data_IF_706600143060
#
_entry.id   IF_706600143060
#
_cell.length_a   1.000
_cell.length_b   1.000
_cell.length_c   1.000
_cell.angle_alpha   90.00
_cell.angle_beta   90.00
_cell.angle_gamma   90.00
#
_symmetry.space_group_name_H-M   'P 1'
#
loop_
_entity.id
_entity.type
_entity.pdbx_description
1 polymer ?
#
# COMPACT_ATOMS: atom_id res chain seq x y z
N UNK A 1 -15.15 16.83 -2.89
CA UNK A 1 -15.00 18.38 -2.60
C UNK A 1 -15.27 18.66 -1.27
N UNK A 2 -16.32 18.00 -0.37
CA UNK A 2 -16.46 18.61 0.87
C UNK A 2 -15.35 17.51 1.66
N UNK A 3 -15.32 16.74 1.36
CA UNK A 3 -13.71 15.80 2.74
C UNK A 3 -12.58 16.79 2.74
N UNK A 4 -12.32 17.80 0.85
CA UNK A 4 -11.08 18.40 0.65
C UNK A 4 -11.60 19.51 1.88
N UNK A 5 -12.25 19.78 1.66
CA UNK A 5 -12.73 21.03 2.51
C UNK A 5 -12.45 21.04 3.92
N UNK A 6 -13.30 19.92 4.26
CA UNK A 6 -13.02 19.21 6.14
C UNK A 6 -11.60 19.14 5.89
N UNK A 7 -10.75 18.32 5.64
CA UNK A 7 -9.90 18.34 5.97
C UNK A 7 -9.01 19.94 6.31
N UNK A 8 -9.27 21.13 5.42
CA UNK A 8 -8.78 22.11 5.59
C UNK A 8 -9.76 23.08 6.99
N UNK A 9 -10.37 22.77 7.49
CA UNK A 9 -11.52 23.52 8.66
C UNK A 9 -10.41 23.08 9.98
N UNK A 10 -11.00 23.63 11.08
CA UNK A 10 -9.70 23.58 12.52
C UNK A 10 -10.46 22.14 13.07
N UNK A 11 -9.34 21.31 13.53
CA UNK A 11 -9.12 20.34 13.96
C UNK A 11 -10.70 20.11 14.95
N UNK A 12 -11.03 20.71 15.99
CA UNK A 12 -12.49 20.99 16.52
C UNK A 12 -13.60 20.70 15.40
N UNK A 13 -13.38 21.26 14.69
CA UNK A 13 -14.89 21.02 13.77
C UNK A 13 -14.74 19.95 12.99
N UNK A 14 -13.43 19.27 12.54
CA UNK A 14 -13.32 18.27 11.92
C UNK A 14 -13.79 17.08 12.52
N UNK A 15 -14.19 16.62 13.63
CA UNK A 15 -14.72 15.52 14.56
C UNK A 15 -16.39 15.32 14.05
N UNK A 16 -16.97 16.65 13.59
CA UNK A 16 -18.68 17.40 13.82
C UNK A 16 -18.55 16.96 12.60
N UNK A 17 -17.85 16.96 11.62
CA UNK A 17 -18.69 16.87 10.12
C UNK A 17 -18.09 15.62 9.89
N UNK A 18 -19.59 14.39 9.78
CA UNK A 18 -19.44 13.41 9.23
C UNK A 18 -19.50 13.52 7.66
N UNK A 19 -18.78 12.85 7.24
CA UNK A 19 -18.98 12.67 5.62
C UNK A 19 -20.25 11.68 4.85
N UNK A 20 -21.06 12.39 4.18
CA UNK A 20 -21.87 11.96 3.93
C UNK A 20 -21.79 10.33 2.60
N UNK A 21 -22.10 9.12 3.11
CA UNK A 21 -21.77 8.20 1.92
C UNK A 21 -23.01 8.08 0.46
N UNK A 22 -22.17 7.37 -0.32
CA UNK A 22 -22.76 8.02 -1.83
C UNK A 22 -22.63 6.77 -2.65
N UNK A 23 -24.31 6.72 -3.03
CA UNK A 23 -24.97 5.25 -4.22
C UNK A 23 -25.01 5.93 -5.13
N UNK A 24 -24.05 5.19 -6.00
CA UNK A 24 -24.11 5.38 -7.41
C UNK A 24 -24.80 4.39 -8.19
N UNK A 25 -25.80 4.86 -8.98
CA UNK A 25 -26.88 3.84 -9.75
C UNK A 25 -26.76 3.96 -11.08
N UNK A 26 -26.71 2.87 -12.14
CA UNK A 26 -26.78 2.98 -13.48
C UNK A 26 -25.45 2.02 -13.95
N UNK A 27 -25.95 1.63 -15.36
CA UNK A 27 -25.50 0.50 -15.78
C UNK A 27 -23.74 0.09 -15.85
N UNK A 28 -23.66 -1.09 -16.18
CA UNK A 28 -21.91 -1.23 -16.21
C UNK A 28 -21.25 -0.64 -17.21
N UNK A 29 -19.74 -0.67 -17.26
CA UNK A 29 -19.51 0.40 -17.95
C UNK A 29 -19.20 2.02 -18.23
N UNK A 30 -20.52 2.73 -17.62
CA UNK A 30 -20.46 3.94 -17.88
C UNK A 30 -19.53 4.69 -16.96
N UNK A 31 -18.32 4.04 -16.59
CA UNK A 31 -17.21 5.36 -15.75
C UNK A 31 -17.04 5.41 -14.89
N UNK A 32 -18.28 4.69 -14.10
CA UNK A 32 -18.60 4.82 -12.14
C UNK A 32 -17.44 4.70 -11.26
N UNK A 33 -16.41 3.97 -11.41
CA UNK A 33 -15.57 3.54 -10.44
C UNK A 33 -14.14 4.60 -11.22
N UNK A 34 -14.32 4.38 -12.57
CA UNK A 34 -13.01 5.72 -12.86
C UNK A 34 -12.79 6.81 -12.34
N UNK A 35 -14.50 7.58 -12.47
CA UNK A 35 -14.63 9.10 -12.20
C UNK A 35 -13.96 8.68 -10.45
N UNK A 36 -14.90 7.87 -9.19
CA UNK A 36 -14.15 8.18 -8.45
C UNK A 36 -12.74 7.62 -7.86
N UNK A 37 -11.78 6.81 -9.04
CA UNK A 37 -10.33 6.37 -8.65
C UNK A 37 -9.36 7.74 -9.19
N UNK A 38 -9.76 8.13 -10.45
CA UNK A 38 -9.52 9.88 -10.83
C UNK A 38 -9.25 10.37 -9.87
N UNK A 39 -10.57 10.71 -9.10
CA UNK A 39 -10.78 12.56 -8.11
C UNK A 39 -9.79 11.80 -6.65
N UNK A 40 -9.59 10.79 -6.06
CA UNK A 40 -9.25 9.69 -5.28
C UNK A 40 -7.49 10.16 -5.46
N UNK A 41 -7.03 9.77 -6.79
CA UNK A 41 -5.83 10.17 -7.22
C UNK A 41 -4.83 11.78 -7.56
N UNK A 42 -6.28 12.70 -8.35
CA UNK A 42 -5.84 13.69 -7.85
C UNK A 42 -5.98 14.70 -6.72
N UNK A 43 -6.49 13.97 -6.01
CA UNK A 43 -6.02 14.32 -4.37
C UNK A 43 -5.24 14.01 -3.77
N UNK A 44 -4.55 12.96 -3.95
CA UNK A 44 -3.24 12.39 -2.98
C UNK A 44 -3.95 11.17 -1.92
N UNK A 45 -5.27 10.77 -2.60
CA UNK A 45 -5.78 9.87 -1.21
C UNK A 45 -6.17 8.21 -1.71
N UNK A 46 -6.01 7.56 -0.59
CA UNK A 46 -5.99 5.93 -0.58
C UNK A 46 -7.33 5.93 -1.30
N UNK A 47 -7.45 5.06 -2.36
CA UNK A 47 -8.57 4.55 -2.90
C UNK A 47 -9.15 2.93 -3.07
N UNK A 48 -9.85 2.25 -2.66
CA UNK A 48 -9.87 0.67 -3.05
C UNK A 48 -10.65 0.64 -4.13
N UNK A 49 -11.03 -0.40 -4.87
CA UNK A 49 -12.09 -1.44 -5.53
C UNK A 49 -12.39 -2.18 -4.58
N UNK A 50 -13.42 -2.59 -4.38
CA UNK A 50 -14.25 -3.94 -4.22
C UNK A 50 -15.89 -4.41 -4.82
N UNK A 51 -15.66 -5.65 -4.64
CA UNK A 51 -16.92 -5.96 -5.02
C UNK A 51 -17.54 -6.55 -3.88
N UNK A 52 -18.98 -6.45 -3.66
CA UNK A 52 -20.05 -6.67 -2.82
C UNK A 52 -20.46 -8.06 -2.37
N UNK A 53 -20.17 -8.56 -3.54
CA UNK A 53 -20.70 -10.14 -3.76
C UNK A 53 -19.58 -10.84 -3.51
N UNK A 54 -18.08 -10.70 -3.16
CA UNK A 54 -16.88 -11.22 -2.98
C UNK A 54 -16.96 -11.62 -1.05
N UNK A 55 -17.98 -11.10 -0.39
CA UNK A 55 -17.94 -10.86 0.97
C UNK A 55 -18.73 -12.40 1.64
N UNK A 56 -18.61 -12.27 2.65
CA UNK A 56 -19.41 -13.83 3.38
C UNK A 56 -19.76 -12.45 4.62
N UNK A 57 -20.86 -13.41 5.50
CA UNK A 57 -20.94 -12.89 6.81
C UNK A 57 -19.93 -13.89 7.47
N UNK A 58 -19.66 -13.19 8.64
CA UNK A 58 -18.72 -13.85 9.49
C UNK A 58 -19.26 -15.07 9.96
N UNK A 59 -17.52 -16.10 9.99
CA UNK A 59 -18.32 -17.26 10.31
C UNK A 59 -18.06 -18.06 9.53
N UNK A 60 -18.41 -17.79 7.85
CA UNK A 60 -18.60 -18.46 6.87
C UNK A 60 -17.20 -18.61 6.19
N UNK A 61 -17.00 -19.61 5.49
CA UNK A 61 -15.75 -19.47 4.35
C UNK A 61 -15.60 -18.60 3.24
N UNK A 62 -14.87 -17.40 3.32
CA UNK A 62 -14.77 -16.19 2.61
C UNK A 62 -14.10 -15.32 3.06
N UNK A 63 -14.34 -14.08 2.29
CA UNK A 63 -13.31 -12.82 2.59
C UNK A 63 -14.75 -12.10 3.53
N UNK A 64 -14.17 -11.02 5.05
CA UNK A 64 -15.00 -10.74 5.79
C UNK A 64 -14.82 -9.67 5.38
N UNK A 65 -15.93 -8.96 6.17
CA UNK A 65 -16.01 -7.09 5.40
C UNK A 65 -14.86 -6.04 5.58
N UNK A 66 -14.01 -6.83 7.36
CA UNK A 66 -13.05 -5.81 8.08
C UNK A 66 -11.73 -5.77 6.91
N UNK A 67 -11.81 -7.09 5.74
CA UNK A 67 -10.63 -6.92 4.83
C UNK A 67 -10.39 -5.95 4.39
N UNK A 68 -11.33 -4.90 3.37
CA UNK A 68 -11.19 -4.16 2.68
C UNK A 68 -10.91 -2.50 3.59
N UNK A 69 -11.00 -2.44 5.00
CA UNK A 69 -10.07 -1.66 5.71
C UNK A 69 -8.73 -1.48 5.91
N UNK A 70 -8.66 -3.13 6.03
CA UNK A 70 -6.78 -3.47 6.00
C UNK A 70 -6.34 -3.32 4.77
N UNK A 71 -7.15 -3.59 3.33
CA UNK A 71 -6.43 -3.19 2.10
C UNK A 71 -6.49 -1.73 1.65
N UNK A 72 -7.27 -1.04 2.90
CA UNK A 72 -7.39 0.61 2.54
C UNK A 72 -6.10 0.95 3.07
N UNK A 73 -5.38 0.60 4.25
CA UNK A 73 -4.69 1.00 4.86
C UNK A 73 -3.36 0.41 4.20
N UNK A 74 -3.52 -0.81 3.47
CA UNK A 74 -2.30 -0.91 2.78
C UNK A 74 -2.27 0.13 1.23
N UNK A 75 -3.01 0.24 0.99
CA UNK A 75 -3.06 1.21 -0.54
C UNK A 75 -2.36 2.34 0.17
N UNK A 76 -2.98 2.54 1.41
CA UNK A 76 -2.30 4.51 2.18
C UNK A 76 -1.00 4.32 2.04
N UNK A 77 -0.04 3.18 2.90
CA UNK A 77 0.95 3.18 3.36
C UNK A 77 1.27 2.98 1.60
N UNK A 78 1.46 2.00 0.62
CA UNK A 78 2.09 2.26 -0.84
C UNK A 78 2.01 3.39 -1.20
N UNK A 79 0.83 4.53 -1.24
CA UNK A 79 0.65 5.88 -1.50
C UNK A 79 2.15 6.66 -1.21
N UNK A 80 2.03 6.62 0.38
CA UNK A 80 2.76 7.75 1.28
C UNK A 80 4.47 7.10 1.16
N UNK A 81 4.55 6.00 1.06
CA UNK A 81 5.81 5.29 1.00
C UNK A 81 6.73 5.64 -0.59
N UNK A 82 5.53 5.80 -1.51
CA UNK A 82 6.12 6.33 -2.55
C UNK A 82 6.32 8.11 -3.13
N UNK A 83 5.29 8.60 -2.17
CA UNK A 83 5.29 10.35 -2.13
C UNK A 83 6.57 10.35 -0.99
N UNK A 84 7.25 9.87 -0.18
CA UNK A 84 8.65 9.78 0.66
C UNK A 84 9.40 9.23 -0.31
N UNK A 85 9.53 8.22 -1.22
CA UNK A 85 10.83 8.05 -1.85
C UNK A 85 11.01 9.27 -2.75
N UNK A 86 9.88 9.51 -3.65
CA UNK A 86 9.80 10.44 -4.35
C UNK A 86 10.35 12.08 -4.01
N UNK A 87 10.17 12.21 -2.50
CA UNK A 87 10.79 13.53 -2.14
C UNK A 87 12.29 13.40 -1.58
N UNK A 88 12.70 12.03 -1.20
CA UNK A 88 14.23 11.38 -1.16
C UNK A 88 14.99 11.35 -2.26
N UNK A 89 14.67 10.89 -3.41
CA UNK A 89 14.92 10.39 -4.66
C UNK A 89 16.35 10.77 -4.99
N UNK A 90 16.25 12.27 -4.85
CA UNK A 90 18.56 12.25 -5.08
C UNK A 90 18.82 11.76 -4.27
N UNK A 91 18.49 11.76 -2.66
CA UNK A 91 19.61 11.16 -1.76
C UNK A 91 19.70 9.62 -1.98
N UNK A 92 18.39 9.11 -2.56
CA UNK A 92 18.77 7.13 -2.87
C UNK A 92 19.50 7.40 -3.70
N UNK A 93 19.47 8.15 -4.82
CA UNK A 93 20.32 7.71 -6.11
C UNK A 93 22.04 8.12 -5.78
N UNK A 94 21.74 9.00 -5.14
CA UNK A 94 23.36 9.65 -4.49
C UNK A 94 24.20 8.59 -3.51
N UNK A 95 23.36 7.96 -2.44
CA UNK A 95 23.81 6.71 -1.36
C UNK A 95 24.07 5.27 -2.58
N UNK A 96 23.25 5.28 -3.58
CA UNK A 96 23.74 4.46 -4.91
C UNK A 96 25.04 4.18 -5.27
N UNK A 97 25.06 5.56 -6.41
CA UNK A 97 26.10 5.96 -7.06
C UNK A 97 27.36 5.58 -6.16
N UNK A 98 27.09 6.44 -4.69
CA UNK A 98 28.48 5.78 -4.20
C UNK A 98 28.63 4.58 -3.64
N UNK A 99 27.75 3.53 -3.56
CA UNK A 99 27.92 2.32 -3.02
C UNK A 99 28.51 1.65 -4.30
N UNK A 100 28.30 1.81 -5.68
CA UNK A 100 29.09 1.68 -6.66
C UNK A 100 29.71 1.66 -6.81
N UNK A 101 30.66 2.99 -6.54
CA UNK A 101 31.60 3.50 -6.88
C UNK A 101 32.79 2.96 -5.32
N UNK A 102 32.38 2.93 -4.37
CA UNK A 102 33.13 2.57 -3.73
C UNK A 102 33.85 1.16 -4.14
N UNK A 103 32.71 0.41 -4.28
CA UNK A 103 33.03 -1.28 -5.09
C UNK A 103 33.99 -0.95 -6.37
N UNK A 104 33.56 -0.15 -6.98
CA UNK A 104 34.71 -0.20 -8.53
C UNK A 104 36.46 0.54 -7.84
N UNK A 105 36.43 1.37 -6.69
CA UNK A 105 37.21 1.92 -6.47
C UNK A 105 37.68 1.73 -5.12
N UNK A 106 37.90 1.11 -4.26
CA UNK A 106 37.75 0.77 -2.91
C UNK A 106 38.49 1.80 -2.16
N UNK A 107 38.18 2.23 -0.86
CA UNK A 107 38.87 3.31 0.00
C UNK A 107 40.18 3.14 0.28
N UNK A 108 40.96 4.29 0.20
CA UNK A 108 42.22 4.12 0.34
C UNK A 108 42.53 3.68 1.73
N UNK A 109 43.41 3.24 2.79
CA UNK A 109 43.53 3.28 4.13
C UNK A 109 44.56 4.62 4.63
N UNK A 110 44.20 4.74 5.90
CA UNK A 110 44.25 6.04 6.37
C UNK A 110 45.79 6.53 6.18
N UNK A 111 46.80 5.69 5.91
CA UNK A 111 48.16 5.51 6.23
C UNK A 111 48.58 5.92 4.39
N UNK A 112 47.11 6.17 3.67
CA UNK A 112 48.33 6.46 2.39
C UNK A 112 48.86 7.73 2.11
N UNK A 113 49.58 7.82 1.14
CA UNK A 113 50.75 8.88 0.97
C UNK A 113 49.81 10.14 0.11
N UNK A 114 49.86 11.13 0.05
CA UNK A 114 49.99 12.30 -0.34
C UNK A 114 49.54 12.59 -1.92
N UNK A 115 50.37 11.51 -2.40
CA UNK A 115 50.54 11.54 -3.52
C UNK A 115 49.24 10.00 -4.41
N UNK A 116 49.35 9.10 -3.49
CA UNK A 116 47.98 8.51 -4.01
C UNK A 116 46.58 8.87 -3.44
N UNK A 117 46.34 9.71 -2.53
CA UNK A 117 44.89 10.27 -2.11
C UNK A 117 44.95 11.31 -3.64
N UNK A 118 45.67 11.93 -4.06
CA UNK A 118 45.05 12.75 -5.63
C UNK A 118 45.28 11.80 -6.29
N UNK A 119 45.66 10.88 -6.66
CA UNK A 119 45.59 9.24 -7.69
C UNK A 119 43.92 9.32 -7.72
N UNK A 120 43.74 8.81 -5.93
CA UNK A 120 42.76 8.45 -5.98
C UNK A 120 41.37 9.20 -6.37
N UNK A 121 41.24 10.22 -5.70
CA UNK A 121 40.53 11.62 -6.11
C UNK A 121 40.26 11.53 -7.68
N UNK A 122 41.05 11.82 -8.75
CA UNK A 122 40.97 11.65 -10.08
C UNK A 122 40.55 10.38 -10.55
N UNK A 123 40.60 8.97 -9.80
CA UNK A 123 40.45 7.77 -10.73
C UNK A 123 38.74 7.98 -10.04
N UNK A 124 38.23 8.19 -8.74
CA UNK A 124 36.92 8.51 -8.12
C UNK A 124 35.91 9.34 -8.96
N UNK A 125 36.45 10.80 -9.60
CA UNK A 125 36.23 11.68 -10.48
C UNK A 125 35.34 11.04 -11.94
N UNK A 126 36.57 10.64 -12.27
CA UNK A 126 36.63 9.67 -13.52
C UNK A 126 35.42 8.71 -13.50
N UNK A 127 35.66 8.09 -12.47
CA UNK A 127 34.46 6.40 -12.37
C UNK A 127 32.92 7.56 -12.30
N UNK A 128 32.83 8.22 -11.43
CA UNK A 128 31.76 8.95 -11.14
C UNK A 128 31.06 9.43 -11.83
N UNK A 129 31.73 10.04 -12.89
CA UNK A 129 31.57 10.73 -14.71
C UNK A 129 30.79 9.28 -15.21
N UNK A 130 31.68 8.61 -15.60
CA UNK A 130 31.46 7.40 -16.59
C UNK A 130 29.86 6.76 -15.87
N UNK A 131 29.93 6.70 -14.57
CA UNK A 131 28.93 5.97 -13.74
C UNK A 131 27.20 6.59 -14.51
N UNK A 132 27.35 8.13 -13.98
CA UNK A 132 26.16 9.06 -14.55
C UNK A 132 26.07 9.31 -15.82
N UNK A 133 27.18 9.00 -16.76
CA UNK A 133 26.93 9.71 -18.34
C UNK A 133 26.61 7.79 -18.80
N UNK A 134 26.71 6.96 -17.91
CA UNK A 134 25.35 5.36 -18.33
C UNK A 134 26.87 4.65 -19.00
N UNK A 135 28.33 5.26 -18.84
CA UNK A 135 28.99 4.37 -20.27
C UNK A 135 29.85 2.72 -19.31
N UNK A 136 28.99 2.55 -18.09
CA UNK A 136 29.57 1.52 -16.76
C UNK A 136 28.44 0.45 -17.09
N UNK A 137 27.31 0.44 -17.94
CA UNK A 137 26.17 0.46 -17.25
C UNK A 137 26.22 -1.34 -17.09
N UNK A 138 26.83 -2.02 -18.87
CA UNK A 138 27.12 -3.72 -18.71
C UNK A 138 28.13 -4.07 -17.98
N UNK A 139 29.25 -3.24 -17.08
CA UNK A 139 29.96 -3.87 -16.42
C UNK A 139 29.78 -4.48 -15.18
N UNK A 140 29.87 -5.37 -15.00
CA UNK A 140 30.29 -6.83 -14.24
C UNK A 140 30.35 -5.89 -12.63
N UNK A 141 29.78 -6.28 -11.93
CA UNK A 141 30.34 -5.99 -10.44
C UNK A 141 29.47 -6.92 -8.98
N UNK A 142 30.12 -6.95 -8.20
CA UNK A 142 30.02 -8.12 -6.91
C UNK A 142 29.27 -7.22 -6.08
N UNK A 143 27.83 -7.13 -5.95
CA UNK A 143 27.26 -6.61 -4.63
C UNK A 143 26.96 -7.32 -3.12
N UNK A 144 26.85 -7.23 -2.52
CA UNK A 144 26.51 -7.77 -1.08
C UNK A 144 25.17 -7.54 -0.72
N UNK A 145 24.29 -8.59 -1.25
CA UNK A 145 22.71 -8.68 -1.07
C UNK A 145 22.03 -9.40 0.15
N UNK A 146 21.50 -8.75 0.86
CA UNK A 146 20.81 -9.66 2.23
C UNK A 146 20.44 -10.66 1.28
N UNK A 147 20.24 -11.99 2.25
CA UNK A 147 19.69 -13.43 1.45
C UNK A 147 18.39 -13.19 1.91
N UNK A 148 17.43 -12.94 1.42
CA UNK A 148 16.05 -13.00 1.16
C UNK A 148 15.45 -14.61 1.38
N UNK A 149 15.37 -15.31 2.33
CA UNK A 149 14.98 -16.59 2.81
C UNK A 149 13.83 -16.55 1.09
N UNK A 150 14.21 -17.05 0.27
CA UNK A 150 13.28 -18.03 -0.99
C UNK A 150 12.34 -18.52 -0.16
N UNK A 151 11.46 -17.98 0.21
CA UNK A 151 9.89 -18.60 0.92
C UNK A 151 9.50 -18.89 -0.16
N UNK A 152 10.00 -20.12 -1.21
CA UNK A 152 9.08 -21.26 -2.36
C UNK A 152 7.74 -20.89 -1.67
N UNK A 153 6.57 -20.14 -2.58
CA UNK A 153 5.36 -20.36 -2.65
C UNK A 153 5.03 -21.46 -3.10
N UNK A 154 5.33 -22.16 -1.62
CA UNK A 154 3.97 -23.76 -1.56
C UNK A 154 2.84 -22.97 -1.77
N UNK A 155 2.65 -23.31 -2.61
CA UNK A 155 1.04 -23.68 -2.77
C UNK A 155 -0.04 -22.66 -2.36
N UNK A 156 -0.79 -21.37 -2.99
CA UNK A 156 -1.63 -20.65 -2.85
C UNK A 156 -3.26 -20.88 -2.08
N UNK A 157 -3.39 -22.43 -1.55
CA UNK A 157 -3.98 -22.83 -0.93
C UNK A 157 -4.23 -22.86 0.85
N UNK A 158 -3.10 -22.28 1.47
CA UNK A 158 -3.28 -22.49 3.04
C UNK A 158 -3.76 -21.08 3.71
N UNK A 159 -4.65 -21.35 4.97
CA UNK A 159 -5.38 -20.07 5.88
C UNK A 159 -4.25 -19.23 6.13
N UNK A 160 -4.35 -17.78 5.99
CA UNK A 160 -3.85 -16.71 6.30
C UNK A 160 -2.89 -16.22 7.43
N UNK A 161 -3.48 -17.11 8.59
CA UNK A 161 -2.58 -17.15 9.49
C UNK A 161 -1.44 -17.81 9.85
N UNK A 162 -0.31 -18.24 8.76
CA UNK A 162 0.68 -19.34 8.85
C UNK A 162 1.66 -18.06 8.01
N UNK A 163 0.75 -17.23 7.19
CA UNK A 163 2.28 -15.99 7.01
C UNK A 163 2.54 -15.05 7.93
N UNK A 164 1.59 -14.91 8.96
CA UNK A 164 2.11 -13.89 9.89
C UNK A 164 2.99 -14.59 10.76
N UNK A 165 2.73 -15.60 10.76
CA UNK A 165 3.85 -16.49 12.07
C UNK A 165 4.87 -16.77 11.43
N UNK A 166 5.16 -16.78 10.18
CA UNK A 166 6.23 -17.05 9.38
C UNK A 166 7.14 -15.51 9.45
N UNK A 167 6.02 -14.58 9.20
CA UNK A 167 7.02 -13.48 8.99
C UNK A 167 7.39 -12.93 10.39
N UNK A 168 6.49 -12.97 11.44
CA UNK A 168 6.85 -12.99 12.92
C UNK A 168 8.30 -13.50 13.15
N UNK A 169 8.38 -15.14 12.84
CA UNK A 169 9.21 -15.79 12.92
C UNK A 169 10.73 -15.41 12.03
N UNK A 170 10.35 -14.81 10.71
CA UNK A 170 11.59 -14.79 10.21
C UNK A 170 12.25 -13.10 10.59
N UNK A 171 11.33 -12.10 11.16
CA UNK A 171 11.43 -11.18 12.16
C UNK A 171 12.30 -11.09 13.39
N UNK A 172 12.06 -12.32 13.88
CA UNK A 172 12.55 -13.25 15.15
C UNK A 172 14.09 -13.54 15.13
N UNK A 173 13.93 -14.39 13.74
CA UNK A 173 15.70 -15.31 13.70
C UNK A 173 16.15 -14.20 12.61
N UNK A 174 15.93 -13.10 12.05
CA UNK A 174 16.41 -12.14 11.06
C UNK A 174 17.32 -11.31 11.90
N UNK A 175 16.73 -11.09 13.31
CA UNK A 175 17.86 -10.52 14.00
C UNK A 175 18.87 -10.84 14.16
N UNK A 176 19.47 -12.49 14.24
CA UNK A 176 20.94 -12.67 14.68
C UNK A 176 21.57 -13.38 13.19
N UNK A 177 21.29 -13.51 12.18
CA UNK A 177 22.32 -13.28 10.93
C UNK A 177 21.45 -13.19 9.67
N UNK A 178 21.93 -11.58 9.23
CA UNK A 178 21.89 -10.92 7.99
C UNK A 178 22.88 -11.85 7.30
N UNK A 179 23.00 -13.24 6.68
CA UNK A 179 23.67 -13.96 5.83
C UNK A 179 24.04 -13.25 4.36
N UNK A 180 24.94 -12.13 4.53
CA UNK A 180 25.00 -11.66 2.73
C UNK A 180 25.49 -12.28 2.05
N UNK A 181 24.82 -12.81 1.09
CA UNK A 181 25.42 -13.13 -0.23
C UNK A 181 25.61 -12.64 -1.51
N UNK A 182 27.12 -12.24 -1.64
CA UNK A 182 27.73 -12.10 -3.18
C UNK A 182 26.92 -12.41 -4.42
N UNK A 183 26.11 -11.50 -5.10
CA UNK A 183 26.06 -11.59 -6.15
C UNK A 183 26.68 -10.96 -7.45
N UNK A 184 27.22 -11.51 -8.47
CA UNK A 184 27.87 -10.99 -9.77
C UNK A 184 26.66 -10.49 -10.29
N UNK A 185 26.05 -9.07 -10.78
CA UNK A 185 25.36 -8.19 -11.46
C UNK A 185 26.13 -7.35 -12.30
N UNK A 186 25.42 -6.71 -13.72
CA UNK A 186 25.48 -6.01 -14.34
C UNK A 186 25.43 -4.27 -13.23
N UNK A 187 26.39 -3.51 -13.91
CA UNK A 187 26.28 -1.89 -12.79
C UNK A 187 24.58 -1.02 -12.89
N UNK A 188 23.97 -2.13 -14.11
CA UNK A 188 22.01 -1.17 -14.53
C UNK A 188 21.42 -1.71 -13.47
N UNK A 189 21.87 -3.35 -13.08
CA UNK A 189 20.87 -4.48 -12.42
C UNK A 189 20.88 -4.29 -10.93
N UNK A 190 22.54 -3.79 -10.48
CA UNK A 190 22.95 -2.82 -9.06
C UNK A 190 22.27 -1.70 -8.81
N UNK A 191 21.95 -0.86 -9.58
CA UNK A 191 21.44 0.34 -9.77
C UNK A 191 19.86 -0.21 -9.09
N UNK A 192 19.33 -0.43 -9.29
CA UNK A 192 18.15 -1.12 -9.41
C UNK A 192 18.06 -2.12 -7.85
N UNK A 193 18.84 -3.01 -7.30
CA UNK A 193 18.71 -3.66 -6.69
C UNK A 193 19.16 -2.93 -5.40
N UNK A 194 20.29 -2.23 -5.16
CA UNK A 194 20.76 -1.17 -4.05
C UNK A 194 19.81 0.02 -4.13
N UNK A 195 18.82 0.39 -5.38
CA UNK A 195 18.30 1.65 -4.57
C UNK A 195 17.22 1.00 -3.51
N UNK A 196 16.32 -0.18 -3.98
CA UNK A 196 15.42 -1.17 -2.97
C UNK A 196 15.79 -0.97 -1.44
N UNK A 197 17.30 -1.26 -1.17
CA UNK A 197 18.05 -1.08 0.29
C UNK A 197 18.35 0.13 0.38
N UNK A 198 18.81 1.67 -0.46
CA UNK A 198 19.02 2.55 0.15
C UNK A 198 17.55 3.11 0.38
N UNK A 199 16.22 3.24 -0.44
CA UNK A 199 15.20 3.04 -0.43
C UNK A 199 14.86 2.88 1.68
N UNK A 200 14.71 1.67 1.72
CA UNK A 200 14.79 1.00 2.84
C UNK A 200 15.34 1.41 4.03
N UNK A 201 16.78 1.76 4.02
CA UNK A 201 17.75 2.60 4.79
C UNK A 201 17.08 3.67 5.24
N UNK A 202 17.15 4.67 4.23
CA UNK A 202 16.32 6.17 4.56
C UNK A 202 15.39 6.78 4.85
N UNK A 203 14.41 5.73 4.64
CA UNK A 203 12.75 5.93 5.08
C UNK A 203 12.64 5.57 5.88
N UNK A 204 11.69 6.97 7.09
CA UNK A 204 11.13 6.67 8.32
C UNK A 204 9.76 5.94 7.96
N UNK A 205 9.98 4.70 8.33
CA UNK A 205 8.88 4.26 8.12
C UNK A 205 7.72 3.81 9.09
N UNK A 206 8.21 4.75 10.33
CA UNK A 206 6.62 4.96 11.71
C UNK A 206 6.45 6.36 10.98
N UNK A 207 6.84 7.29 10.63
CA UNK A 207 6.65 8.15 10.19
C UNK A 207 5.57 8.20 8.81
N UNK A 208 6.20 7.22 8.34
CA UNK A 208 5.18 6.51 6.92
C UNK A 208 4.03 5.70 7.62
N UNK A 209 3.89 5.13 8.70
CA UNK A 209 3.10 4.35 9.03
C UNK A 209 1.84 5.27 9.50
N UNK A 210 1.93 6.11 10.26
CA UNK A 210 1.45 7.35 11.07
C UNK A 210 1.03 8.11 10.12
N UNK A 211 1.57 8.70 8.98
CA UNK A 211 0.97 9.61 8.16
C UNK A 211 -0.18 8.75 7.19
N UNK A 212 0.05 7.20 6.87
CA UNK A 212 -0.61 6.80 6.25
C UNK A 212 -1.73 6.56 6.72
N UNK A 213 -1.99 5.68 8.35
CA UNK A 213 -2.97 5.56 9.25
C UNK A 213 -3.99 6.99 8.68
N UNK A 214 -3.31 8.22 9.22
CA UNK A 214 -4.09 9.63 9.25
C UNK A 214 -4.68 9.90 7.80
N UNK A 215 -4.09 9.10 6.90
CA UNK A 215 -4.81 9.61 5.70
C UNK A 215 -5.84 8.52 5.21
N UNK A 216 -5.43 7.00 5.40
CA UNK A 216 -6.68 6.27 5.55
C UNK A 216 -7.95 6.53 6.19
N UNK A 217 -7.57 6.88 7.36
CA UNK A 217 -8.82 7.32 8.58
C UNK A 217 -9.45 8.58 8.13
N UNK A 218 -8.93 9.61 7.44
CA UNK A 218 -9.59 10.95 7.28
C UNK A 218 -9.87 11.16 5.76
N UNK A 219 -9.53 10.72 4.84
CA UNK A 219 -9.33 10.29 3.44
C UNK A 219 -9.86 9.70 2.58
N UNK A 220 -9.43 8.03 3.10
CA UNK A 220 -9.82 6.85 2.78
C UNK A 220 -10.71 7.02 1.87
N UNK A 221 -11.08 6.29 0.53
CA UNK A 221 -12.03 5.85 -0.36
C UNK A 221 -12.15 4.55 -0.36
N UNK A 222 -13.67 3.70 -0.20
CA UNK A 222 -13.84 2.27 -0.59
C UNK A 222 -14.72 2.61 -1.64
N UNK A 223 -14.48 1.72 -2.52
CA UNK A 223 -15.66 1.94 -4.11
C UNK A 223 -16.22 0.28 -3.99
N UNK A 224 -17.26 0.44 -2.89
CA UNK A 224 -18.23 -1.31 -3.20
C UNK A 224 -19.11 -1.42 -4.61
N UNK A 225 -18.56 -1.82 -5.21
CA UNK A 225 -19.03 -2.24 -6.82
C UNK A 225 -20.25 -3.24 -6.23
N UNK A 226 -20.93 -3.96 -7.35
CA UNK A 226 -21.97 -4.79 -7.13
C UNK A 226 -22.46 -4.69 -6.19
N UNK A 227 -23.55 -3.59 -5.28
CA UNK A 227 -23.84 -3.78 -4.22
C UNK A 227 -25.74 -4.13 -4.53
N UNK A 228 -26.22 -4.05 -5.56
CA UNK A 228 -27.29 -4.57 -5.96
C UNK A 228 -27.34 -6.35 -5.68
N UNK A 229 -26.37 -6.81 -6.11
CA UNK A 229 -25.57 -8.41 -5.91
C UNK A 229 -26.22 -8.95 -4.84
N UNK A 230 -25.83 -7.91 -3.45
CA UNK A 230 -26.10 -8.61 -2.02
C UNK A 230 -27.55 -8.36 -2.02
N UNK A 231 -28.42 -7.22 -2.67
CA UNK A 231 -29.69 -6.80 -2.19
C UNK A 231 -31.02 -8.19 -2.27
N UNK A 232 -31.92 -8.44 -1.16
CA UNK A 232 -32.42 -9.30 -1.04
C UNK A 232 -33.65 -9.08 -1.65
N UNK A 233 -33.98 -9.32 -3.09
CA UNK A 233 -35.25 -9.04 -3.88
C UNK A 233 -36.53 -9.84 -3.37
N UNK A 234 -37.11 -9.05 -2.64
CA UNK A 234 -38.84 -9.65 -2.21
C UNK A 234 -39.35 -10.51 -3.07
N UNK A 235 -39.18 -11.02 -4.27
CA UNK A 235 -39.71 -11.71 -5.41
C UNK A 235 -39.05 -13.66 -5.29
N UNK A 236 -38.23 -14.23 -4.56
CA UNK A 236 -37.92 -15.29 -4.51
C UNK A 236 -38.22 -15.67 -3.29
N UNK A 237 -38.83 -16.98 -3.38
CA UNK A 237 -39.61 -17.43 -2.27
C UNK A 237 -38.08 -18.72 -1.09
N UNK A 238 -37.39 -17.42 -0.62
CA UNK A 238 -36.08 -17.66 0.07
C UNK A 238 -35.43 -16.45 0.31
N UNK A 239 -35.43 -15.65 1.56
CA UNK A 239 -34.49 -14.87 1.83
C UNK A 239 -32.96 -15.63 1.58
N UNK A 240 -32.71 -15.01 0.80
CA UNK A 240 -30.85 -15.49 1.13
C UNK A 240 -29.78 -15.45 1.96
N UNK A 241 -29.91 -15.84 3.28
CA UNK A 241 -29.53 -15.25 4.63
C UNK A 241 -28.36 -14.94 4.82
N UNK A 242 -26.83 -15.57 3.56
CA UNK A 242 -25.90 -15.33 3.62
C UNK A 242 -25.69 -13.89 3.12
N UNK A 243 -26.58 -12.91 1.98
CA UNK A 243 -26.51 -11.55 1.51
C UNK A 243 -27.10 -10.56 2.91
N UNK A 244 -28.12 -10.68 3.44
CA UNK A 244 -28.84 -10.12 4.72
C UNK A 244 -27.74 -9.84 5.57
N UNK A 245 -26.85 -10.61 5.74
CA UNK A 245 -25.75 -11.42 7.28
C UNK A 245 -24.44 -10.28 6.48
N UNK A 246 -24.28 -10.64 5.05
CA UNK A 246 -23.11 -9.27 4.74
C UNK A 246 -23.31 -8.02 4.78
N UNK A 247 -24.71 -7.75 4.47
CA UNK A 247 -25.33 -6.28 4.45
C UNK A 247 -25.26 -5.72 6.22
N UNK A 248 -24.95 -6.87 7.25
CA UNK A 248 -25.77 -6.33 8.68
C UNK A 248 -24.10 -6.83 9.22
N UNK A 249 -23.17 -6.98 8.64
CA UNK A 249 -21.43 -6.78 8.75
C UNK A 249 -21.02 -5.45 7.73
N UNK A 250 -21.16 -5.25 6.99
CA UNK A 250 -21.18 -3.46 6.60
C UNK A 250 -21.30 -2.41 7.72
N UNK A 251 -22.90 -3.08 8.00
CA UNK A 251 -23.72 -1.55 8.87
C UNK A 251 -22.40 -0.82 9.79
N UNK A 252 -21.36 -1.53 10.36
CA UNK A 252 -20.64 -0.99 11.40
C UNK A 252 -19.41 -0.50 10.86
N UNK A 253 -19.08 -1.20 9.73
CA UNK A 253 -18.08 -0.69 9.00
C UNK A 253 -18.35 1.07 8.35
N UNK A 254 -19.69 1.06 8.01
CA UNK A 254 -19.95 2.50 7.16
C UNK A 254 -20.34 3.17 7.66
N UNK A 255 -21.06 3.15 9.39
CA UNK A 255 -21.14 4.05 10.22
C UNK A 255 -19.96 4.87 11.38
N UNK A 256 -19.23 3.79 11.36
CA UNK A 256 -18.16 4.09 12.10
C UNK A 256 -17.91 2.89 13.09
N UNK A 257 -16.81 2.46 13.00
CA UNK A 257 -16.02 1.24 13.85
C UNK A 257 -14.36 1.20 13.88
N UNK A 258 -13.90 0.27 14.68
CA UNK A 258 -12.86 0.61 14.79
C UNK A 258 -12.16 -0.76 14.00
N UNK A 259 -11.51 -0.74 13.46
CA UNK A 259 -10.82 -1.96 12.84
C UNK A 259 -9.27 -2.31 12.81
N UNK A 260 -9.12 -3.61 13.44
CA UNK A 260 -7.70 -3.83 13.25
C UNK A 260 -6.96 -4.35 12.57
N UNK A 261 -5.74 -3.42 12.38
CA UNK A 261 -4.78 -4.13 11.02
C UNK A 261 -3.38 -4.64 11.42
N UNK A 262 -2.25 -4.74 10.63
CA UNK A 262 -1.15 -5.36 11.19
C UNK A 262 -0.55 -3.61 11.73
N UNK A 263 -0.80 -2.56 11.43
CA UNK A 263 -0.51 -1.38 11.36
C UNK A 263 -0.86 -0.39 12.41
N UNK A 264 -2.47 -1.07 12.84
CA UNK A 264 -2.52 -0.55 14.46
C UNK A 264 -4.19 -0.62 14.24
N UNK A 265 -5.44 0.37 14.92
CA UNK A 265 -6.32 0.16 14.94
C UNK A 265 -6.85 1.33 13.91
N UNK A 266 -7.28 1.22 13.48
CA UNK A 266 -8.10 2.32 12.21
C UNK A 266 -9.61 2.30 11.97
N UNK A 267 -9.82 4.06 12.38
CA UNK A 267 -11.45 4.34 12.60
C UNK A 267 -11.68 4.94 11.36
N UNK A 268 -13.28 3.84 11.34
CA UNK A 268 -14.23 3.80 10.00
C UNK A 268 -15.07 5.14 9.85
N UNK A 269 -15.04 5.91 11.10
CA UNK A 269 -16.07 7.21 10.72
C UNK A 269 -15.83 8.27 9.63
N UNK A 270 -14.76 8.24 9.25
CA UNK A 270 -14.53 9.45 7.93
C UNK A 270 -13.82 9.10 7.42
N UNK A 271 -13.72 7.35 6.73
CA UNK A 271 -13.87 6.77 5.51
C UNK A 271 -14.52 7.00 4.24
N UNK A 272 -14.88 7.49 3.16
CA UNK A 272 -16.12 7.75 2.34
C UNK A 272 -15.93 6.64 1.52
N UNK A 273 -17.50 5.75 2.10
CA UNK A 273 -18.22 4.64 0.87
C UNK A 273 -18.93 4.97 -0.36
N UNK A 274 -18.37 4.80 -1.53
CA UNK A 274 -19.16 4.80 -2.42
C UNK A 274 -19.73 3.77 -3.15
N UNK A 275 -21.33 3.40 -2.85
CA UNK A 275 -21.56 2.06 -3.36
C UNK A 275 -22.09 2.08 -4.57
N UNK A 276 -21.92 0.85 -5.49
CA UNK A 276 -22.37 1.42 -6.92
C UNK A 276 -22.89 -0.20 -7.55
N UNK A 277 -24.44 -0.10 -8.16
CA UNK A 277 -24.61 -0.86 -8.41
C UNK A 277 -25.67 -0.86 -9.65
N UNK A 278 -26.07 -1.73 -10.66
CA UNK A 278 -26.88 -1.44 -11.81
C UNK A 278 -28.24 -1.75 -11.41
N UNK A 279 -28.74 -2.07 -10.37
CA UNK A 279 -30.21 -2.29 -9.89
C UNK A 279 -30.99 -2.69 -11.17
N UNK A 280 -30.86 -3.41 -12.10
CA UNK A 280 -32.02 -4.37 -13.35
C UNK A 280 -32.46 -4.94 -12.69
N UNK A 281 -32.31 -5.83 -11.32
CA UNK A 281 -33.10 -6.42 -10.58
C UNK A 281 -33.51 -6.26 -9.33
N UNK A 282 -33.07 -6.03 -8.78
CA UNK A 282 -33.49 -5.50 -7.62
C UNK A 282 -33.68 -3.86 -7.70
N UNK A 283 -34.12 -3.44 -6.46
CA UNK A 283 -34.32 -1.99 -6.46
C UNK A 283 -33.17 -1.54 -4.91
N UNK A 284 -32.77 -0.13 -4.77
CA UNK A 284 -31.80 0.33 -3.73
C UNK A 284 -32.92 0.31 -2.58
N UNK A 285 -34.04 0.34 -2.15
CA UNK A 285 -35.06 -0.21 -0.97
C UNK A 285 -34.98 -1.68 -1.32
N UNK A 286 -34.45 -2.85 -1.87
CA UNK A 286 -33.84 -4.11 -2.00
C UNK A 286 -32.77 -4.07 -0.77
N UNK A 287 -31.76 -3.25 -0.13
CA UNK A 287 -31.13 -3.33 0.73
C UNK A 287 -31.52 -3.08 2.41
N UNK A 288 -31.15 -3.71 3.18
CA UNK A 288 -31.39 -3.55 4.82
C UNK A 288 -31.86 -2.05 5.08
N UNK A 289 -32.65 -1.64 6.10
CA UNK A 289 -33.60 -0.02 6.01
C UNK A 289 -32.54 0.58 6.80
N UNK A 290 -31.52 -0.38 7.10
CA UNK A 290 -30.26 0.55 7.80
C UNK A 290 -29.31 1.33 7.04
N UNK A 291 -29.06 0.79 5.74
CA UNK A 291 -27.91 1.02 4.55
C UNK A 291 -28.55 1.87 3.75
N UNK A 292 -30.13 2.30 4.01
CA UNK A 292 -30.88 3.05 2.83
C UNK A 292 -30.42 4.77 3.41
N UNK A 293 -30.29 4.96 4.90
CA UNK A 293 -29.94 5.88 5.88
C UNK A 293 -28.60 7.01 5.44
#
# INVERSE_FOLDING_TARGET
>A
RNRYRRMKVEPKLHEEIMPKNILMIGSTGVGKTEIARRLAKMMGLPFIKVEASKYTEVGFVGRDVESMVRDLVYESINLVTREFEEKIKDKIDDEVNKKIIEILVPPLPNTASDSAKESFIKTYNVMEKKLLDGTLDDKRIEIEVPKKAHVEILDSSMPFDMSSMQESLNKMLGGLNKEKIKKEVSIKDAKILLRGFASESLLDLEAIKIEAIKRAENGGIIFLDEIDKIASGKKNNGQDPSKEGVQRDLLPIVEGSNVQTKFGQIKTDHILFIAAGAFHVSKPSDLIPELQG
#
